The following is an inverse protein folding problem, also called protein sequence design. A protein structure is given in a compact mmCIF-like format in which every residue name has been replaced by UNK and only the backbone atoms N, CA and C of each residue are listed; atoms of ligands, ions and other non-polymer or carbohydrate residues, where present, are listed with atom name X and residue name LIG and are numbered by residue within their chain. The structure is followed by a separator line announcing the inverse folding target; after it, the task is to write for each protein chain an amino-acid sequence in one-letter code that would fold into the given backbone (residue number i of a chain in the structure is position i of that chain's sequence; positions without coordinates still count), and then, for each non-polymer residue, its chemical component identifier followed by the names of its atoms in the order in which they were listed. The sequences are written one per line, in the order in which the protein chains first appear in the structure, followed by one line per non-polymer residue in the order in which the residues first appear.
data_IF_876600323894
#
_entry.id   IF_876600323894
#
_cell.length_a   1.000
_cell.length_b   1.000
_cell.length_c   1.000
_cell.angle_alpha   90.00
_cell.angle_beta   90.00
_cell.angle_gamma   90.00
#
_symmetry.space_group_name_H-M   'P 1'
#
loop_
_entity.id
_entity.type
_entity.pdbx_description
1 polymer ?
#
# COMPACT_ATOMS: atom_id res chain seq x y z
N UNK A 1 -28.81 -1.00 24.46
CA UNK A 1 -28.38 -0.72 23.34
C UNK A 1 -27.79 -0.08 23.07
N UNK A 2 -25.83 -0.18 22.68
CA UNK A 2 -25.45 0.99 22.20
C UNK A 2 -25.43 1.66 20.96
N UNK A 3 -25.40 2.83 20.39
CA UNK A 3 -25.24 3.12 19.44
C UNK A 3 -24.72 2.97 18.12
N UNK A 4 -24.65 2.07 17.41
CA UNK A 4 -23.24 1.68 16.40
C UNK A 4 -22.45 3.40 16.10
N UNK A 5 -21.63 3.21 16.04
CA UNK A 5 -20.31 4.35 15.26
C UNK A 5 -20.74 4.71 13.78
N UNK A 6 -20.72 5.85 13.77
CA UNK A 6 -21.13 6.35 12.47
C UNK A 6 -19.66 6.68 11.70
N UNK A 7 -18.77 5.93 11.16
CA UNK A 7 -17.38 5.68 10.21
C UNK A 7 -17.99 6.34 9.23
N UNK A 8 -16.99 7.05 8.90
CA UNK A 8 -16.50 7.54 6.84
C UNK A 8 -15.85 6.84 6.57
N UNK A 9 -15.18 6.48 5.57
CA UNK A 9 -14.22 5.73 4.81
C UNK A 9 -12.69 5.91 5.38
N UNK A 10 -11.95 4.58 5.12
CA UNK A 10 -10.54 4.66 5.44
C UNK A 10 -10.00 5.89 5.48
N UNK A 11 -9.02 6.34 6.37
CA UNK A 11 -8.68 7.51 6.32
C UNK A 11 -7.21 7.62 5.95
N UNK A 12 -6.76 6.55 6.63
CA UNK A 12 -5.12 6.23 6.15
C UNK A 12 -4.72 4.81 6.52
N UNK A 13 -4.13 4.09 5.70
CA UNK A 13 -2.67 3.10 6.33
C UNK A 13 -1.29 3.00 6.26
N UNK A 14 -1.13 2.31 7.56
CA UNK A 14 0.19 2.12 7.08
C UNK A 14 0.85 0.71 7.35
N UNK A 15 1.93 0.37 6.42
CA UNK A 15 2.56 -0.73 6.33
C UNK A 15 3.71 -0.50 6.86
N UNK A 16 3.97 -1.76 7.61
CA UNK A 16 5.27 -1.84 8.26
C UNK A 16 6.36 -2.85 7.13
N UNK A 17 7.52 -2.14 6.77
CA UNK A 17 8.19 -3.05 5.53
C UNK A 17 9.75 -2.97 6.03
N UNK A 18 10.46 -4.21 5.62
CA UNK A 18 11.64 -4.22 5.89
C UNK A 18 12.76 -3.59 4.97
N UNK A 19 12.47 -2.83 4.06
CA UNK A 19 13.48 -1.50 2.93
C UNK A 19 12.28 -0.38 2.94
N UNK A 20 12.21 0.40 3.24
CA UNK A 20 11.43 1.46 3.22
C UNK A 20 12.11 2.40 2.02
N UNK A 21 12.99 2.12 1.49
CA UNK A 21 13.61 2.84 0.15
C UNK A 21 13.25 2.01 -0.78
N UNK A 22 12.97 0.84 -0.60
CA UNK A 22 12.66 -0.10 -1.65
C UNK A 22 10.93 0.06 -1.74
N UNK A 23 10.59 0.02 -0.52
CA UNK A 23 8.94 0.13 -0.97
C UNK A 23 8.61 1.57 -1.45
N UNK A 24 9.42 2.39 -1.16
CA UNK A 24 8.70 4.29 -1.41
C UNK A 24 9.11 3.61 -3.39
N UNK A 25 9.80 3.17 -3.61
CA UNK A 25 10.29 2.82 -5.43
C UNK A 25 9.67 2.55 -5.83
N UNK A 26 8.64 0.99 -4.90
CA UNK A 26 7.12 0.28 -5.59
C UNK A 26 6.42 1.49 -5.51
N UNK A 27 5.76 1.82 -4.63
CA UNK A 27 4.62 2.74 -4.40
C UNK A 27 4.63 4.02 -4.87
N UNK A 28 5.98 4.47 -5.40
CA UNK A 28 5.76 5.41 -6.02
C UNK A 28 5.85 5.14 -8.04
N UNK A 29 7.22 4.52 -8.02
CA UNK A 29 7.33 4.56 -9.15
C UNK A 29 6.41 3.57 -10.17
N UNK A 30 5.73 2.51 -9.71
CA UNK A 30 5.09 1.61 -9.95
C UNK A 30 3.31 2.27 -9.70
N UNK A 31 3.21 2.48 -8.90
CA UNK A 31 2.15 2.50 -8.22
C UNK A 31 1.21 3.91 -8.41
N UNK A 32 2.15 4.90 -8.68
CA UNK A 32 1.68 6.03 -8.62
C UNK A 32 1.82 6.85 -7.60
N UNK A 33 2.07 6.36 -6.19
CA UNK A 33 1.67 7.27 -5.12
C UNK A 33 2.74 8.82 -4.85
N UNK A 34 2.50 9.52 -4.44
CA UNK A 34 3.31 10.68 -4.70
C UNK A 34 3.74 10.95 -2.83
N UNK A 35 5.08 11.37 -2.58
CA UNK A 35 5.49 11.79 -1.10
C UNK A 35 4.75 13.04 -0.67
N UNK A 36 4.56 12.56 0.07
CA UNK A 36 3.58 14.01 1.10
C UNK A 36 4.54 14.44 2.19
N UNK A 37 5.44 13.12 2.82
CA UNK A 37 5.88 13.30 3.70
C UNK A 37 7.30 12.47 3.78
N UNK A 38 8.68 12.99 3.64
CA UNK A 38 9.47 11.72 4.00
C UNK A 38 10.80 12.25 4.90
N UNK A 39 10.43 13.57 5.55
CA UNK A 39 11.39 14.08 6.69
C UNK A 39 10.87 14.51 7.86
N UNK A 40 11.07 14.60 8.46
CA UNK A 40 10.24 15.40 10.45
C UNK A 40 10.42 16.78 9.33
N UNK A 41 9.58 17.41 10.47
CA UNK A 41 10.16 19.32 9.93
C UNK A 41 11.05 19.34 10.58
N UNK A 42 11.72 20.88 9.92
CA UNK A 42 12.80 21.43 10.72
C UNK A 42 12.98 21.43 11.87
N UNK A 43 14.22 21.23 12.89
CA UNK A 43 14.77 20.90 14.14
C UNK A 43 14.40 22.30 14.83
N UNK A 44 14.14 23.66 14.56
CA UNK A 44 13.41 24.72 14.65
C UNK A 44 12.10 24.91 14.52
N UNK A 45 11.12 23.71 13.95
CA UNK A 45 9.81 24.11 13.92
C UNK A 45 9.45 23.27 14.99
N UNK A 46 8.18 24.12 16.14
CA UNK A 46 7.55 23.80 16.89
C UNK A 46 6.90 22.83 16.97
N UNK A 47 6.70 21.74 15.98
CA UNK A 47 6.28 20.60 15.27
C UNK A 47 7.17 18.92 14.77
N UNK A 48 8.37 19.88 15.12
CA UNK A 48 9.39 18.47 14.64
C UNK A 48 9.22 16.88 15.61
N UNK A 49 9.22 17.64 16.84
CA UNK A 49 9.34 16.15 17.80
C UNK A 49 8.25 15.07 17.62
N UNK A 50 6.88 16.30 17.03
CA UNK A 50 5.65 15.32 16.86
C UNK A 50 5.88 14.65 15.36
N UNK A 51 6.46 15.30 14.06
CA UNK A 51 6.95 14.66 12.95
C UNK A 51 8.26 13.71 12.85
N UNK A 52 8.92 13.35 13.79
CA UNK A 52 10.00 12.28 14.37
C UNK A 52 9.17 11.65 14.49
N UNK A 53 8.48 11.08 15.62
CA UNK A 53 7.48 10.48 16.33
C UNK A 53 6.39 9.52 15.31
N UNK A 54 5.83 10.48 14.66
CA UNK A 54 4.85 10.24 13.54
C UNK A 54 5.64 9.44 12.38
N UNK A 55 6.87 9.58 11.67
CA UNK A 55 7.18 9.07 10.79
C UNK A 55 7.62 7.57 11.05
N UNK A 56 8.51 8.04 12.32
CA UNK A 56 9.20 6.74 12.98
C UNK A 56 10.64 6.21 11.75
N UNK A 57 11.29 6.97 11.17
CA UNK A 57 11.83 6.81 10.50
C UNK A 57 11.58 6.41 8.96
N UNK A 58 9.75 6.32 8.80
CA UNK A 58 9.46 6.43 7.50
C UNK A 58 9.00 7.40 7.29
N UNK A 59 7.77 7.07 6.25
CA UNK A 59 7.32 8.42 4.73
C UNK A 59 6.11 8.07 4.88
N UNK A 60 5.72 9.30 4.63
CA UNK A 60 3.64 9.35 3.92
C UNK A 60 3.91 9.45 3.01
N UNK A 61 2.85 8.45 1.97
CA UNK A 61 2.85 9.01 0.41
C UNK A 61 1.21 9.34 0.51
N UNK A 62 0.66 9.45 -0.81
CA UNK A 62 -0.41 10.19 -0.93
C UNK A 62 -0.88 9.64 -2.58
N UNK A 63 -1.88 9.18 -2.69
CA UNK A 63 -2.91 9.14 -4.19
C UNK A 63 -4.24 8.82 -3.89
N UNK A 64 -4.57 10.46 -4.60
CA UNK A 64 -6.43 10.58 -4.25
C UNK A 64 -6.24 10.91 -2.83
N UNK A 65 -7.40 10.41 -2.18
CA UNK A 65 -7.71 10.94 -0.77
C UNK A 65 -7.17 9.65 0.00
N UNK A 66 -6.33 8.68 -0.77
CA UNK A 66 -5.46 7.63 0.28
C UNK A 66 -4.19 7.99 0.75
N UNK A 67 -3.88 8.27 2.14
CA UNK A 67 -2.81 7.95 2.59
C UNK A 67 -2.36 7.29 2.65
N UNK A 68 -0.92 6.43 2.60
CA UNK A 68 -0.21 5.67 3.07
C UNK A 68 1.09 5.58 3.78
N UNK A 69 1.06 5.40 4.91
CA UNK A 69 2.27 5.56 5.45
C UNK A 69 3.49 4.31 5.07
N UNK A 70 4.54 4.16 5.12
CA UNK A 70 5.46 3.48 4.99
C UNK A 70 6.45 3.57 6.28
N UNK A 71 6.84 2.61 7.29
CA UNK A 71 7.85 2.66 8.10
C UNK A 71 8.88 0.92 8.20
N UNK A 72 10.04 1.71 9.07
CA UNK A 72 10.85 0.14 9.03
C UNK A 72 10.43 -0.79 10.10
N UNK A 73 10.26 -2.37 9.73
CA UNK A 73 10.48 -3.24 11.15
C UNK A 73 11.49 -2.85 11.91
N UNK A 74 11.39 -3.48 13.02
CA UNK A 74 12.41 -3.10 14.19
C UNK A 74 13.63 -4.31 13.49
N UNK A 75 15.33 -3.80 14.24
CA UNK A 75 16.27 -4.19 13.64
C UNK A 75 16.49 -5.73 14.02
N UNK A 76 15.30 -5.89 14.28
CA UNK A 76 15.55 -8.03 14.37
C UNK A 76 14.25 -8.80 13.47
N UNK A 77 13.66 -7.53 12.93
CA UNK A 77 12.77 -8.36 12.09
C UNK A 77 13.23 -8.08 10.13
N UNK A 78 14.66 -7.56 10.16
CA UNK A 78 14.81 -6.75 8.66
C UNK A 78 14.66 -8.22 7.39
N UNK A 79 14.66 -9.39 8.16
CA UNK A 79 14.68 -10.54 7.22
C UNK A 79 12.75 -11.26 7.07
N UNK A 80 11.66 -10.23 7.79
CA UNK A 80 10.69 -10.58 7.89
C UNK A 80 9.72 -10.42 6.23
N UNK A 81 8.55 -11.31 6.60
CA UNK A 81 7.85 -11.39 5.46
C UNK A 81 6.21 -11.57 5.75
N UNK A 82 5.41 -10.96 5.00
CA UNK A 82 4.09 -10.90 4.97
C UNK A 82 3.36 -12.45 4.71
N UNK A 83 2.81 -12.57 5.83
CA UNK A 83 2.01 -14.01 5.78
C UNK A 83 0.36 -13.55 5.54
N UNK A 84 -0.38 -13.60 4.64
CA UNK A 84 -1.36 -13.52 4.57
C UNK A 84 -2.75 -14.01 5.50
N UNK A 85 -2.00 -15.46 5.70
CA UNK A 85 -3.05 -16.43 7.23
C UNK A 85 -2.41 -16.20 8.55
N UNK A 86 -1.70 -15.25 8.73
CA UNK A 86 -1.40 -14.25 10.43
C UNK A 86 -2.38 -13.29 10.45
N UNK A 87 -3.33 -13.81 11.60
CA UNK A 87 -4.58 -12.63 12.29
C UNK A 87 -4.07 -11.14 11.82
N UNK A 88 -4.70 -10.14 11.15
CA UNK A 88 -4.23 -9.01 10.54
C UNK A 88 -4.92 -8.94 8.85
N UNK A 89 -4.26 -7.75 8.25
CA UNK A 89 -4.80 -7.62 6.87
C UNK A 89 -4.43 -8.64 6.21
N UNK A 90 -5.46 -9.93 4.92
CA UNK A 90 -5.24 -10.70 3.97
C UNK A 90 -4.59 -9.49 3.11
N UNK A 91 -5.60 -8.50 2.40
CA UNK A 91 -4.77 -8.11 1.50
C UNK A 91 -5.38 -6.39 1.24
N UNK A 92 -4.72 -5.93 0.07
CA UNK A 92 -5.44 -4.35 -0.07
C UNK A 92 -5.67 -4.18 -1.60
N UNK A 93 -6.62 -4.00 -1.97
CA UNK A 93 -7.09 -4.01 -3.29
C UNK A 93 -7.24 -2.04 -3.70
N UNK A 94 -6.65 -1.86 -4.48
CA UNK A 94 -7.01 -0.67 -5.42
C UNK A 94 -7.89 -0.71 -6.41
N UNK A 95 -8.59 0.29 -6.46
CA UNK A 95 -9.67 0.38 -8.13
C UNK A 95 -9.07 0.81 -9.21
N UNK A 96 -9.25 -0.09 -10.26
CA UNK A 96 -8.49 0.74 -11.56
C UNK A 96 -10.20 0.79 -12.07
N UNK A 97 -9.96 1.78 -13.52
CA UNK A 97 -11.36 2.47 -14.15
C UNK A 97 -11.55 1.03 -14.83
N UNK A 98 -10.76 0.39 -15.68
CA UNK A 98 -11.36 -0.32 -16.53
C UNK A 98 -11.02 -2.11 -16.76
N UNK A 99 -11.07 -3.37 -16.99
CA UNK A 99 -10.31 -4.41 -17.50
C UNK A 99 -9.19 -4.05 -18.07
N UNK A 100 -8.84 -3.07 -19.14
CA UNK A 100 -8.31 -2.91 -19.97
C UNK A 100 -6.83 -2.20 -19.48
N UNK A 101 -7.45 -1.90 -18.45
CA UNK A 101 -6.09 -1.27 -16.94
C UNK A 101 -5.53 -2.37 -16.16
N UNK A 102 -6.27 -3.03 -16.02
CA UNK A 102 -5.57 -4.45 -15.43
C UNK A 102 -4.75 -5.25 -16.39
N UNK A 103 -5.12 -5.43 -17.46
CA UNK A 103 -4.13 -5.95 -18.69
C UNK A 103 -2.86 -5.59 -19.08
N UNK A 104 -2.94 -4.00 -18.84
CA UNK A 104 -1.97 -3.09 -18.99
C UNK A 104 -0.95 -3.22 -17.53
N UNK A 105 -1.42 -3.12 -16.60
CA UNK A 105 -1.07 -3.08 -15.22
C UNK A 105 -0.22 -4.47 -15.33
N UNK A 106 -0.87 -5.77 -15.88
CA UNK A 106 -0.08 -6.99 -15.74
C UNK A 106 1.39 -6.89 -16.46
N UNK A 107 1.03 -6.50 -17.80
CA UNK A 107 2.25 -6.17 -18.92
C UNK A 107 3.64 -5.52 -17.96
N UNK A 108 2.83 -4.52 -17.14
CA UNK A 108 4.04 -3.39 -16.31
C UNK A 108 4.58 -4.46 -15.69
N UNK A 109 3.91 -5.10 -14.60
CA UNK A 109 4.23 -6.21 -13.68
C UNK A 109 5.56 -7.50 -13.98
N UNK A 110 4.94 -7.45 -15.34
CA UNK A 110 6.31 -8.95 -16.27
C UNK A 110 7.30 -7.95 -16.77
N UNK A 111 6.98 -6.76 -17.09
CA UNK A 111 8.22 -5.82 -17.73
C UNK A 111 9.02 -5.40 -15.85
N UNK A 112 8.83 -5.63 -15.21
CA UNK A 112 9.33 -4.83 -14.12
C UNK A 112 9.87 -6.36 -12.74
N UNK A 113 9.43 -7.53 -13.25
CA UNK A 113 9.72 -8.45 -12.36
C UNK A 113 8.83 -8.81 -11.18
N UNK A 114 7.75 -8.09 -11.37
CA UNK A 114 6.86 -7.54 -9.97
C UNK A 114 6.03 -9.43 -9.86
N UNK A 115 6.03 -9.84 -8.92
CA UNK A 115 5.08 -11.00 -8.56
C UNK A 115 3.76 -11.42 -9.08
N UNK A 116 3.12 -11.45 -10.02
CA UNK A 116 1.67 -11.18 -9.94
C UNK A 116 0.94 -12.72 -10.15
N UNK A 117 -0.38 -12.76 -10.19
CA UNK A 117 -0.98 -13.91 -10.71
C UNK A 117 -2.23 -13.02 -11.66
N UNK A 118 -2.39 -14.44 -12.44
CA UNK A 118 -3.48 -14.12 -13.67
C UNK A 118 -4.82 -12.95 -13.22
N UNK A 119 -5.33 -12.05 -14.45
CA UNK A 119 -6.51 -11.54 -14.11
C UNK A 119 -7.42 -12.82 -14.15
N UNK A 120 -8.35 -12.23 -13.11
CA UNK A 120 -9.12 -13.53 -12.91
C UNK A 120 -11.16 -12.71 -12.85
N UNK A 121 -12.01 -13.17 -13.71
CA UNK A 121 -12.80 -12.80 -13.33
C UNK A 121 -13.87 -13.20 -12.43
N UNK A 122 -14.57 -12.38 -11.82
CA UNK A 122 -15.52 -12.62 -10.45
C UNK A 122 -16.73 -12.27 -10.80
N UNK A 123 -17.62 -12.90 -11.65
CA UNK A 123 -19.02 -12.48 -12.20
C UNK A 123 -20.33 -12.29 -11.34
N UNK A 124 -20.38 -13.40 -9.92
CA UNK A 124 -20.82 -12.86 -9.38
C UNK A 124 -20.72 -11.35 -8.21
N UNK A 125 -19.77 -10.96 -8.45
CA UNK A 125 -19.46 -9.62 -7.86
C UNK A 125 -19.21 -8.02 -9.17
N UNK A 126 -19.04 -8.83 -10.24
CA UNK A 126 -19.21 -7.96 -11.50
C UNK A 126 -17.91 -7.02 -11.82
N UNK A 127 -16.80 -7.57 -11.15
CA UNK A 127 -15.39 -7.15 -11.49
C UNK A 127 -14.53 -8.02 -11.86
N UNK A 128 -13.09 -7.82 -12.37
CA UNK A 128 -12.24 -8.63 -12.21
C UNK A 128 -10.89 -8.04 -11.27
N UNK A 129 -10.49 -8.73 -11.13
CA UNK A 129 -8.87 -8.65 -10.20
C UNK A 129 -7.77 -9.34 -10.54
N UNK A 130 -6.87 -8.43 -10.35
CA UNK A 130 -5.60 -8.79 -10.54
C UNK A 130 -4.97 -8.93 -9.51
N UNK A 131 -4.56 -10.32 -8.84
CA UNK A 131 -3.63 -9.89 -7.23
C UNK A 131 -1.70 -10.12 -7.78
N UNK A 132 -1.03 -9.17 -6.91
CA UNK A 132 0.32 -9.06 -6.86
C UNK A 132 0.94 -8.75 -5.48
N UNK A 133 2.19 -9.02 -6.13
CA UNK A 133 2.82 -8.74 -4.30
C UNK A 133 3.95 -7.56 -4.52
N UNK A 134 3.66 -6.52 -3.57
CA UNK A 134 5.35 -5.93 -2.78
C UNK A 134 6.56 -6.49 -2.40
N UNK A 135 7.78 -5.76 -2.57
CA UNK A 135 8.85 -6.36 -2.14
C UNK A 135 9.21 -6.94 -0.72
N UNK A 136 7.99 -6.49 -0.07
CA UNK A 136 7.78 -7.59 1.07
C UNK A 136 6.72 -8.68 0.90
N UNK A 137 6.75 -9.26 -0.36
CA UNK A 137 5.38 -10.26 -0.03
C UNK A 137 4.39 -10.04 -0.04
N UNK A 138 3.81 -8.90 0.61
CA UNK A 138 2.73 -8.10 0.76
C UNK A 138 1.18 -8.55 -0.12
N UNK A 139 0.17 -8.92 -0.11
CA UNK A 139 -0.66 -9.34 -0.98
C UNK A 139 -1.09 -7.94 -1.10
N UNK A 140 -1.20 -8.02 -2.56
CA UNK A 140 -1.89 -5.99 -2.61
C UNK A 140 -3.01 -6.90 -4.12
N UNK A 141 -3.70 -6.07 -4.76
CA UNK A 141 -4.92 -6.37 -5.41
C UNK A 141 -5.20 -5.33 -6.39
N UNK A 142 -5.58 -5.14 -7.84
CA UNK A 142 -6.07 -4.69 -8.54
C UNK A 142 -7.44 -5.03 -8.49
N UNK A 143 -8.45 -4.49 -8.87
CA UNK A 143 -9.82 -4.81 -8.99
C UNK A 143 -10.27 -3.43 -10.23
N UNK A 144 -11.13 -3.70 -10.69
CA UNK A 144 -12.18 -3.02 -11.85
C UNK A 144 -13.42 -3.86 -12.50
N UNK A 145 -13.99 -2.92 -12.92
CA UNK A 145 -15.47 -3.58 -13.38
C UNK A 145 -14.78 -4.49 -14.71
N UNK A 146 -16.40 -5.26 -14.55
CA UNK A 146 -16.44 -6.13 -15.59
C UNK A 146 -17.26 -5.75 -16.45
#
# INVERSE_FOLDING_TARGET
MAVPLSLGPVHHIRLTVTDVERSRAFYTELLGFQIAMDAPLPADDPHHDLTVDLLQDGIVMVNGDLLLGLRPVDTQRTNDRFDPFRCGLDHLSFSMASKADLEAAAQAFEERGVVHSEISDLPPFGIAVLPFKDPDGMALELTAPL
#
